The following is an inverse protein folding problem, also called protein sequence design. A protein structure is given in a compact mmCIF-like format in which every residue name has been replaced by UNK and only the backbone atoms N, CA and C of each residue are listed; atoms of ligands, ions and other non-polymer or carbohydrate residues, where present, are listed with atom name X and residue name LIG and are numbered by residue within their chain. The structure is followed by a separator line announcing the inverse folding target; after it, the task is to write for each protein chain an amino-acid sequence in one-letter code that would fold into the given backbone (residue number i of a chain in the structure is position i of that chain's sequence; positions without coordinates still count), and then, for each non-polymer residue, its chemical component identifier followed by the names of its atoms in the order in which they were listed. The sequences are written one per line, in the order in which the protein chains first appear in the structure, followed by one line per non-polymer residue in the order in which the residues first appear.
data_IF_410361086822
#
_entry.id   IF_410361086822
#
_cell.length_a   1.000
_cell.length_b   1.000
_cell.length_c   1.000
_cell.angle_alpha   90.00
_cell.angle_beta   90.00
_cell.angle_gamma   90.00
#
_symmetry.space_group_name_H-M   'P 1'
#
loop_
_entity.id
_entity.type
_entity.pdbx_description
1 polymer ?
#
# COMPACT_ATOMS: atom_id res chain seq x y z
N UNK A 1 69.21 37.05 -19.66
CA UNK A 1 67.99 38.36 -20.58
C UNK A 1 67.91 37.40 -21.83
N UNK A 2 66.32 36.84 -20.96
CA UNK A 2 65.47 36.05 -22.05
C UNK A 2 64.31 36.02 -21.64
N UNK A 3 63.37 36.62 -22.57
CA UNK A 3 62.06 37.23 -22.11
C UNK A 3 60.99 35.91 -22.11
N UNK A 4 60.48 35.94 -21.61
CA UNK A 4 59.11 34.83 -21.44
C UNK A 4 57.85 35.82 -21.88
N UNK A 5 57.44 35.75 -23.07
CA UNK A 5 56.27 35.93 -23.32
C UNK A 5 55.01 35.36 -22.69
N UNK A 6 53.59 35.80 -22.36
CA UNK A 6 52.90 35.16 -21.80
C UNK A 6 51.85 34.84 -22.62
N UNK A 7 51.67 33.44 -22.75
CA UNK A 7 50.43 33.78 -23.78
C UNK A 7 48.89 33.58 -23.00
N UNK A 8 48.03 34.68 -22.91
CA UNK A 8 46.31 34.78 -22.51
C UNK A 8 45.76 33.34 -22.99
N UNK A 9 45.23 32.53 -22.40
CA UNK A 9 44.07 31.39 -22.61
C UNK A 9 43.22 31.91 -22.47
N UNK A 10 41.95 32.49 -23.12
CA UNK A 10 40.90 32.32 -22.78
C UNK A 10 40.02 31.20 -22.34
N UNK A 11 39.03 31.65 -21.27
CA UNK A 11 38.20 30.10 -21.60
C UNK A 11 37.07 30.35 -22.01
N UNK A 12 36.37 29.35 -22.82
CA UNK A 12 35.21 29.38 -23.60
C UNK A 12 34.47 28.71 -22.34
N UNK A 13 33.36 29.45 -22.48
CA UNK A 13 32.03 29.53 -21.61
C UNK A 13 31.39 28.64 -22.52
N UNK A 14 31.05 27.28 -22.57
CA UNK A 14 29.90 27.00 -22.88
C UNK A 14 29.02 26.42 -22.26
N UNK A 15 27.99 27.55 -22.45
CA UNK A 15 26.39 27.56 -21.50
C UNK A 15 25.89 26.49 -22.29
N UNK A 16 25.52 24.91 -20.98
CA UNK A 16 24.33 23.93 -21.35
C UNK A 16 23.21 24.71 -20.71
N UNK A 17 22.42 24.61 -22.07
CA UNK A 17 21.19 24.94 -21.83
C UNK A 17 20.14 23.28 -20.89
N UNK A 18 20.09 23.70 -19.73
CA UNK A 18 19.69 22.49 -18.93
C UNK A 18 17.96 22.54 -19.32
N UNK A 19 17.49 22.10 -20.67
CA UNK A 19 16.43 21.84 -20.68
C UNK A 19 15.29 20.86 -19.41
N UNK A 20 15.01 21.86 -18.38
CA UNK A 20 13.75 21.01 -17.03
C UNK A 20 12.89 20.44 -17.99
N UNK A 21 12.87 18.66 -18.99
CA UNK A 21 11.42 17.77 -19.05
C UNK A 21 11.30 17.85 -17.76
N UNK A 22 9.84 18.19 -17.36
CA UNK A 22 9.35 17.15 -16.28
C UNK A 22 8.67 15.85 -16.63
N UNK A 23 9.18 15.06 -17.09
CA UNK A 23 8.14 13.61 -17.75
C UNK A 23 7.85 13.16 -16.01
N UNK A 24 6.33 13.05 -16.76
CA UNK A 24 5.37 12.76 -16.00
C UNK A 24 5.41 11.22 -16.56
N UNK A 25 5.60 10.45 -16.20
CA UNK A 25 5.25 9.00 -16.47
C UNK A 25 3.97 8.54 -15.65
N UNK A 26 2.98 9.05 -16.85
CA UNK A 26 1.72 8.76 -16.82
C UNK A 26 1.85 7.20 -17.11
N UNK A 27 0.96 5.93 -16.20
CA UNK A 27 1.07 4.86 -16.64
C UNK A 27 0.22 4.87 -18.01
N UNK A 28 0.97 3.83 -18.82
CA UNK A 28 0.82 3.77 -20.07
C UNK A 28 -0.12 3.12 -20.48
N UNK A 29 -1.42 4.11 -21.18
CA UNK A 29 -2.83 3.96 -21.53
C UNK A 29 -2.73 2.59 -22.29
N UNK A 30 -2.94 1.41 -22.27
CA UNK A 30 -3.20 0.56 -23.15
C UNK A 30 -4.08 0.78 -24.39
N UNK A 31 -3.25 1.11 -26.04
CA UNK A 31 -4.35 1.64 -26.92
C UNK A 31 -5.04 0.68 -27.61
N UNK A 32 -6.23 0.19 -27.35
CA UNK A 32 -7.17 -0.50 -27.60
C UNK A 32 -7.43 0.18 -29.01
N UNK A 33 -6.88 -0.55 -30.18
CA UNK A 33 -6.96 -0.51 -31.97
C UNK A 33 -8.47 -0.37 -32.63
N UNK A 34 -9.46 -0.04 -31.26
CA UNK A 34 -10.87 -0.08 -31.29
C UNK A 34 -11.41 1.86 -31.24
N UNK A 35 -11.23 2.66 -31.98
CA UNK A 35 -11.59 4.14 -32.30
C UNK A 35 -13.02 4.14 -30.96
N UNK A 36 -12.62 3.66 -29.61
CA UNK A 36 -13.40 4.56 -28.46
C UNK A 36 -12.90 4.73 -27.37
N UNK A 37 -13.42 6.30 -26.88
CA UNK A 37 -12.70 6.65 -25.94
C UNK A 37 -11.69 6.20 -24.78
N UNK A 38 -11.04 6.52 -24.01
CA UNK A 38 -10.07 5.84 -22.77
C UNK A 38 -11.85 5.07 -21.53
N UNK A 39 -12.29 3.93 -21.56
CA UNK A 39 -12.80 4.36 -20.26
C UNK A 39 -12.11 4.90 -19.33
N UNK A 40 -12.47 6.17 -18.77
CA UNK A 40 -12.72 6.66 -17.67
C UNK A 40 -12.59 6.12 -16.37
N UNK A 41 -12.06 5.18 -15.77
CA UNK A 41 -12.02 4.93 -14.04
C UNK A 41 -12.51 5.52 -13.14
N UNK A 42 -13.62 6.31 -13.28
CA UNK A 42 -13.97 7.28 -12.52
C UNK A 42 -14.73 7.82 -12.77
N UNK A 43 -16.02 8.79 -11.79
CA UNK A 43 -16.99 10.17 -12.21
C UNK A 43 -16.26 11.22 -11.95
N UNK A 44 -16.96 12.62 -11.86
CA UNK A 44 -16.83 13.80 -11.24
C UNK A 44 -16.23 13.53 -10.07
N UNK A 45 -15.41 14.32 -9.65
CA UNK A 45 -14.35 14.46 -8.33
C UNK A 45 -15.52 15.49 -7.78
N UNK A 46 -16.29 15.37 -6.26
CA UNK A 46 -17.20 16.16 -5.87
C UNK A 46 -16.29 16.18 -4.12
N UNK A 47 -15.76 17.00 -4.34
CA UNK A 47 -15.18 17.24 -2.49
C UNK A 47 -16.19 17.41 -1.72
N UNK A 48 -16.34 16.80 -0.18
CA UNK A 48 -16.79 17.29 1.17
C UNK A 48 -16.68 18.01 2.04
N UNK A 49 -16.87 18.52 2.91
CA UNK A 49 -16.22 19.39 3.83
C UNK A 49 -15.17 18.76 4.89
N UNK A 50 -15.60 18.05 5.32
CA UNK A 50 -14.67 16.87 5.70
C UNK A 50 -13.47 16.23 4.91
N UNK A 51 -13.38 15.96 3.79
CA UNK A 51 -12.56 15.45 3.22
C UNK A 51 -10.89 15.93 2.67
N UNK A 52 -10.84 16.05 4.12
CA UNK A 52 -9.33 17.06 4.00
C UNK A 52 -8.10 15.77 4.90
N UNK A 53 -6.91 16.50 4.64
CA UNK A 53 -5.65 15.76 5.80
C UNK A 53 -6.34 15.62 6.99
N UNK A 54 -5.98 14.25 7.62
CA UNK A 54 -6.26 14.23 9.26
C UNK A 54 -4.73 14.20 9.63
N UNK A 55 -3.69 14.53 9.37
CA UNK A 55 -2.11 14.98 9.57
C UNK A 55 -1.48 15.58 8.45
N UNK A 56 -0.68 16.23 8.80
CA UNK A 56 0.56 16.86 8.26
C UNK A 56 1.65 15.72 7.73
N UNK A 57 1.68 16.53 6.63
CA UNK A 57 2.79 15.49 5.70
C UNK A 57 3.94 15.17 6.09
N UNK A 58 4.63 14.00 5.95
CA UNK A 58 5.61 13.33 6.53
C UNK A 58 6.83 14.09 6.29
N UNK A 59 7.83 14.13 7.11
CA UNK A 59 8.93 15.12 7.15
C UNK A 59 9.57 14.81 5.88
N UNK A 60 10.34 15.20 5.29
CA UNK A 60 11.18 14.88 3.67
C UNK A 60 12.14 14.42 4.00
N UNK A 61 12.15 12.94 3.03
CA UNK A 61 13.61 11.67 3.74
C UNK A 61 12.37 10.50 4.17
N UNK A 62 11.65 11.04 4.77
CA UNK A 62 10.49 9.68 5.53
C UNK A 62 10.88 8.34 5.49
N UNK A 63 10.44 8.37 3.72
CA UNK A 63 11.24 6.66 3.07
C UNK A 63 12.44 6.86 2.33
N UNK A 64 13.28 7.75 2.72
CA UNK A 64 14.27 7.35 2.48
C UNK A 64 16.14 6.40 2.96
N UNK A 65 16.61 5.47 3.26
CA UNK A 65 17.29 5.06 3.71
C UNK A 65 18.37 5.76 4.75
N UNK A 66 18.39 5.63 6.04
CA UNK A 66 19.17 5.95 6.44
C UNK A 66 20.00 5.31 7.16
N UNK A 67 21.38 5.31 6.68
CA UNK A 67 23.13 4.36 6.49
C UNK A 67 23.23 4.42 8.48
N UNK A 68 22.85 5.31 9.34
CA UNK A 68 23.14 5.29 10.74
C UNK A 68 22.02 4.63 11.80
N UNK A 69 21.07 4.05 11.23
CA UNK A 69 20.30 3.09 11.90
C UNK A 69 20.12 1.72 11.57
N UNK A 70 19.85 0.22 12.71
CA UNK A 70 19.86 -0.59 12.15
C UNK A 70 18.54 -0.88 11.58
N UNK A 71 18.58 -2.08 10.15
CA UNK A 71 17.95 -2.47 8.53
C UNK A 71 17.45 -3.90 8.96
N UNK A 72 15.79 -3.63 8.73
CA UNK A 72 15.53 -4.98 9.10
C UNK A 72 15.89 -5.88 7.44
N UNK A 73 14.96 -6.77 7.21
CA UNK A 73 15.47 -7.76 6.11
C UNK A 73 14.25 -8.29 5.34
N UNK A 74 14.41 -7.79 3.42
CA UNK A 74 13.89 -8.04 2.94
C UNK A 74 14.16 -9.57 2.24
N UNK A 75 12.87 -10.57 1.91
CA UNK A 75 13.05 -11.71 1.72
C UNK A 75 12.04 -12.10 0.82
N UNK A 76 12.02 -12.88 0.11
CA UNK A 76 11.45 -13.39 -1.02
C UNK A 76 11.00 -15.05 -0.53
N UNK A 77 10.27 -15.41 -0.90
CA UNK A 77 9.68 -17.10 -0.19
C UNK A 77 8.85 -17.15 -0.97
N UNK A 78 8.60 -18.11 -1.43
CA UNK A 78 7.99 -19.39 -1.68
C UNK A 78 7.01 -20.33 -0.85
N UNK A 79 5.47 -20.46 -1.01
CA UNK A 79 4.63 -21.25 -0.27
C UNK A 79 3.30 -22.18 -1.49
N UNK A 80 3.49 -23.09 -1.04
CA UNK A 80 2.34 -23.98 -1.40
C UNK A 80 0.95 -23.47 -1.64
N UNK A 81 -0.04 -22.89 -2.43
CA UNK A 81 -1.47 -22.16 -2.30
C UNK A 81 -2.28 -23.41 -2.39
N UNK A 82 -2.71 -24.51 -1.53
CA UNK A 82 -3.52 -24.85 -1.99
C UNK A 82 -5.07 -24.70 -2.72
N UNK A 83 -5.23 -23.41 -2.40
CA UNK A 83 -6.33 -22.31 -2.41
C UNK A 83 -6.26 -22.21 -4.02
N UNK A 84 -5.13 -21.85 -4.84
CA UNK A 84 -4.64 -21.61 -6.13
C UNK A 84 -4.04 -23.55 -6.93
N UNK A 85 -3.99 -24.39 -6.29
CA UNK A 85 -3.92 -25.29 -6.08
C UNK A 85 -1.81 -25.06 -6.91
N UNK A 86 -1.01 -24.44 -6.61
CA UNK A 86 0.22 -24.18 -7.37
C UNK A 86 1.10 -23.21 -6.62
N UNK A 87 2.15 -23.42 -6.76
CA UNK A 87 3.61 -22.48 -5.86
C UNK A 87 3.48 -21.40 -6.25
N UNK A 88 3.45 -20.36 -5.51
CA UNK A 88 3.02 -18.67 -5.49
C UNK A 88 4.03 -18.05 -4.64
N UNK A 89 4.38 -16.80 -4.44
CA UNK A 89 5.33 -16.17 -4.18
C UNK A 89 4.80 -14.89 -2.93
N UNK A 90 5.60 -14.66 -1.97
CA UNK A 90 5.44 -13.31 -1.03
C UNK A 90 6.44 -13.13 -0.77
N UNK A 91 6.77 -11.45 -0.92
CA UNK A 91 7.62 -10.97 -0.08
C UNK A 91 7.55 -10.37 1.29
N UNK A 92 8.54 -10.63 2.32
CA UNK A 92 8.53 -10.74 3.75
C UNK A 92 9.39 -9.69 4.40
N UNK A 93 9.58 -8.70 4.60
CA UNK A 93 9.99 -8.14 5.29
C UNK A 93 9.66 -8.31 7.05
N UNK A 94 11.51 -8.72 7.62
CA UNK A 94 11.68 -8.83 9.18
C UNK A 94 12.17 -7.62 9.57
N UNK A 95 11.51 -6.97 11.16
CA UNK A 95 12.50 -5.86 11.41
C UNK A 95 13.56 -5.62 12.12
N UNK A 96 14.39 -4.99 12.16
CA UNK A 96 15.67 -5.09 13.18
C UNK A 96 15.31 -5.44 14.30
N UNK A 97 16.08 -6.56 14.65
CA UNK A 97 16.78 -7.20 15.96
C UNK A 97 15.27 -8.10 15.60
N UNK A 98 15.01 -8.75 14.89
CA UNK A 98 13.92 -10.19 14.87
C UNK A 98 15.30 -10.63 15.41
N UNK A 99 14.48 -11.66 16.07
CA UNK A 99 14.98 -12.90 16.52
C UNK A 99 13.53 -13.97 16.99
N UNK A 100 14.00 -15.10 16.84
CA UNK A 100 13.24 -16.31 17.03
C UNK A 100 12.24 -16.53 18.38
N UNK A 101 12.82 -16.39 19.45
CA UNK A 101 12.75 -16.18 20.65
C UNK A 101 11.29 -14.75 21.10
N UNK A 102 11.65 -13.84 19.94
CA UNK A 102 10.28 -12.72 20.42
C UNK A 102 9.45 -12.84 19.39
N UNK A 103 7.90 -12.48 19.91
CA UNK A 103 7.16 -12.76 19.13
C UNK A 103 6.82 -11.08 18.50
N UNK A 104 6.31 -11.01 17.03
CA UNK A 104 5.90 -9.61 16.14
C UNK A 104 4.46 -9.87 15.63
N UNK A 105 4.39 -8.62 15.70
CA UNK A 105 2.83 -8.61 15.25
C UNK A 105 3.31 -8.71 13.22
N UNK A 106 1.93 -8.89 12.90
CA UNK A 106 2.02 -9.12 11.09
C UNK A 106 1.05 -8.08 10.59
N UNK A 107 2.13 -7.15 9.95
CA UNK A 107 1.20 -6.71 8.77
C UNK A 107 0.82 -7.65 7.52
N UNK A 108 0.03 -7.60 6.72
CA UNK A 108 -0.50 -8.37 5.52
C UNK A 108 -0.86 -6.62 4.39
N UNK A 109 0.09 -6.71 3.66
CA UNK A 109 -0.29 -4.99 2.63
C UNK A 109 -0.14 -5.50 1.35
N UNK A 110 -1.53 -5.19 0.73
CA UNK A 110 -1.82 -6.11 -0.33
C UNK A 110 -1.51 -4.93 -1.65
N UNK A 111 -1.21 -5.49 -2.87
CA UNK A 111 -0.68 -4.99 -3.86
C UNK A 111 -1.97 -3.91 -4.95
N UNK A 112 -2.33 -3.36 -5.82
CA UNK A 112 -3.08 -3.26 -6.98
C UNK A 112 -3.06 -4.30 -8.12
N UNK A 113 -4.17 -3.43 -8.94
CA UNK A 113 -4.90 -4.55 -9.72
C UNK A 113 -3.28 -4.93 -11.12
N UNK A 114 -2.75 -3.93 -11.06
CA UNK A 114 -1.46 -3.62 -12.05
C UNK A 114 -0.26 -4.71 -11.35
N UNK A 115 -0.14 -4.92 -9.87
CA UNK A 115 1.30 -5.74 -9.08
C UNK A 115 1.62 -6.68 -8.85
N UNK A 116 2.17 -6.57 -7.96
CA UNK A 116 2.58 -8.38 -8.01
C UNK A 116 3.38 -8.33 -6.25
N UNK A 117 3.39 -9.34 -5.62
CA UNK A 117 4.55 -9.03 -4.42
C UNK A 117 5.14 -8.62 -4.13
N UNK A 118 5.85 -7.36 -5.07
CA UNK A 118 6.93 -6.56 -5.24
C UNK A 118 6.32 -4.91 -5.32
N UNK A 119 4.92 -4.75 -5.82
CA UNK A 119 4.62 -3.63 -6.12
C UNK A 119 4.89 -2.77 -4.72
N UNK A 120 4.63 -2.73 -3.64
CA UNK A 120 4.51 -1.79 -2.61
C UNK A 120 6.19 -1.26 -2.29
N UNK A 121 7.16 -2.66 -2.66
CA UNK A 121 8.85 -2.61 -2.47
C UNK A 121 9.04 -0.81 -3.18
N UNK A 122 8.88 -1.58 -4.60
CA UNK A 122 8.91 -0.90 -5.91
C UNK A 122 8.80 0.69 -6.09
N UNK A 123 7.56 0.60 -5.54
CA UNK A 123 7.03 2.13 -5.48
C UNK A 123 7.10 2.89 -4.28
N UNK A 124 7.15 2.44 -2.87
CA UNK A 124 6.95 2.83 -1.70
C UNK A 124 8.26 2.75 -0.84
N UNK A 125 9.23 1.52 -0.89
CA UNK A 125 9.64 1.27 -0.20
C UNK A 125 9.60 1.02 1.58
N UNK A 126 8.34 0.17 2.07
CA UNK A 126 7.82 0.62 3.07
C UNK A 126 8.96 -0.42 4.17
N UNK A 127 10.32 -0.78 3.69
CA UNK A 127 10.89 -1.60 4.54
C UNK A 127 11.96 0.18 5.30
N UNK A 128 11.96 0.56 4.49
CA UNK A 128 13.27 1.74 4.43
C UNK A 128 11.95 2.99 5.55
N UNK A 129 10.90 3.06 5.11
CA UNK A 129 10.04 3.80 5.74
C UNK A 129 9.71 3.08 7.53
N UNK A 130 9.68 1.79 7.48
CA UNK A 130 9.17 0.85 8.93
C UNK A 130 10.94 1.12 9.13
N UNK A 131 12.53 0.87 8.69
CA UNK A 131 12.92 0.92 9.84
C UNK A 131 13.51 2.28 10.18
N UNK A 132 13.00 3.44 9.23
CA UNK A 132 13.21 4.55 10.33
C UNK A 132 12.02 5.68 10.97
N UNK A 133 10.83 4.62 11.48
CA UNK A 133 9.79 5.00 12.22
C UNK A 133 9.82 3.87 13.24
N UNK A 134 10.53 2.69 13.22
CA UNK A 134 10.82 2.17 14.84
C UNK A 134 12.23 2.64 14.92
N UNK A 135 13.49 3.08 14.42
CA UNK A 135 14.71 3.73 14.93
C UNK A 135 13.91 5.02 15.72
N UNK A 136 12.88 5.83 14.96
CA UNK A 136 12.35 7.27 15.29
C UNK A 136 11.22 6.72 17.03
N UNK A 137 11.44 5.28 17.08
CA UNK A 137 10.23 5.16 18.34
C UNK A 137 8.83 5.81 17.95
N UNK A 138 8.44 5.79 16.60
CA UNK A 138 7.30 5.82 16.38
C UNK A 138 6.36 4.73 16.01
N UNK A 139 6.93 3.49 15.21
CA UNK A 139 6.61 2.52 15.00
C UNK A 139 6.59 0.88 15.90
N UNK A 140 5.74 0.42 16.13
CA UNK A 140 6.24 -0.84 16.80
C UNK A 140 6.67 -1.91 15.46
N UNK A 141 8.23 -2.49 16.37
CA UNK A 141 8.66 -3.38 15.42
C UNK A 141 7.73 -4.41 14.64
N UNK A 142 7.68 -4.91 13.66
CA UNK A 142 6.44 -5.97 12.74
C UNK A 142 7.14 -6.57 11.54
N UNK A 143 6.75 -7.67 11.97
CA UNK A 143 6.55 -8.66 10.63
C UNK A 143 5.79 -7.69 9.51
N UNK A 144 6.05 -7.76 7.58
CA UNK A 144 5.01 -7.16 6.99
C UNK A 144 5.17 -7.86 6.02
N UNK A 145 4.00 -8.53 5.26
CA UNK A 145 4.00 -9.18 4.50
C UNK A 145 2.99 -9.02 3.38
N UNK A 146 3.80 -9.22 1.98
CA UNK A 146 3.30 -8.29 0.60
C UNK A 146 3.02 -9.95 -0.48
N UNK A 147 1.79 -10.51 -0.23
CA UNK A 147 1.43 -11.52 -1.00
C UNK A 147 1.12 -10.93 -2.26
N UNK A 148 0.86 -11.67 -3.56
CA UNK A 148 0.34 -11.50 -4.87
C UNK A 148 -1.39 -11.72 -4.62
N UNK A 149 -2.06 -10.35 -4.61
CA UNK A 149 -3.14 -10.51 -4.37
C UNK A 149 -4.30 -10.83 -5.18
N UNK A 150 -3.62 -11.58 -6.71
CA UNK A 150 -4.23 -12.23 -7.63
C UNK A 150 -3.72 -13.87 -7.65
N UNK A 151 -5.48 -14.19 -7.08
CA UNK A 151 -5.08 -15.56 -6.41
C UNK A 151 -5.39 -16.73 -7.67
N UNK A 152 -4.82 -16.82 -8.81
CA UNK A 152 -4.88 -17.90 -9.89
C UNK A 152 -3.51 -18.26 -10.13
N UNK A 153 -3.40 -19.15 -11.51
CA UNK A 153 -2.31 -19.84 -11.51
C UNK A 153 -1.44 -18.97 -12.28
N UNK A 154 -1.78 -18.82 -13.38
CA UNK A 154 -1.16 -16.96 -13.82
C UNK A 154 -1.04 -15.90 -12.80
N UNK A 155 -0.18 -15.76 -11.94
CA UNK A 155 -0.32 -14.26 -11.50
C UNK A 155 -0.20 -13.32 -11.68
N UNK A 156 0.54 -12.73 -12.66
CA UNK A 156 0.87 -12.15 -13.29
C UNK A 156 0.11 -11.14 -14.24
N UNK A 157 0.23 -9.55 -13.83
CA UNK A 157 -0.60 -8.77 -14.10
C UNK A 157 0.02 -8.87 -16.31
N UNK A 158 -0.66 -9.49 -17.03
CA UNK A 158 -0.89 -9.60 -18.42
C UNK A 158 -1.63 -9.33 -19.20
N UNK A 159 -1.52 -8.70 -19.86
CA UNK A 159 -2.98 -8.36 -20.95
C UNK A 159 -3.68 -7.45 -20.62
N UNK A 160 -4.92 -8.09 -20.70
CA UNK A 160 -6.40 -6.89 -19.81
C UNK A 160 -6.51 -7.27 -17.97
N UNK A 161 -5.64 -6.57 -17.61
CA UNK A 161 -5.75 -7.12 -16.29
C UNK A 161 -6.93 -7.37 -15.54
N UNK A 162 -8.21 -6.08 -16.00
CA UNK A 162 -9.92 -5.87 -15.25
C UNK A 162 -10.10 -7.63 -15.89
N UNK A 163 -9.56 -8.83 -16.91
CA UNK A 163 -10.64 -9.60 -17.37
C UNK A 163 -9.86 -11.00 -15.65
N UNK A 164 -8.82 -10.52 -15.55
CA UNK A 164 -8.33 -11.37 -14.18
C UNK A 164 -8.98 -11.01 -12.73
N UNK A 165 -9.34 -9.56 -12.71
CA UNK A 165 -10.10 -9.03 -11.51
C UNK A 165 -10.34 -9.82 -10.51
N UNK A 166 -11.39 -11.02 -10.79
CA UNK A 166 -11.97 -12.20 -10.03
C UNK A 166 -11.12 -12.89 -9.60
N UNK A 167 -9.86 -13.07 -9.63
CA UNK A 167 -8.80 -13.54 -8.96
C UNK A 167 -8.53 -12.91 -7.43
N UNK A 168 -8.41 -11.72 -7.85
CA UNK A 168 -8.37 -10.71 -6.77
C UNK A 168 -9.86 -11.21 -5.42
N UNK A 169 -10.77 -11.66 -5.68
CA UNK A 169 -11.83 -12.22 -4.84
C UNK A 169 -11.20 -13.48 -3.87
N UNK A 170 -10.78 -14.30 -4.97
CA UNK A 170 -9.99 -15.94 -4.21
C UNK A 170 -9.17 -15.39 -3.40
N UNK A 171 -8.35 -14.69 -3.58
CA UNK A 171 -7.36 -14.36 -2.63
C UNK A 171 -7.89 -14.53 -0.85
N UNK A 172 -9.13 -14.32 -0.59
CA UNK A 172 -10.00 -14.32 0.64
C UNK A 172 -9.38 -15.50 1.33
N UNK A 173 -9.72 -16.57 0.54
CA UNK A 173 -9.11 -18.29 0.66
C UNK A 173 -8.03 -18.29 0.78
N UNK A 174 -6.95 -18.17 -0.10
CA UNK A 174 -5.30 -18.11 -0.15
C UNK A 174 -4.46 -17.28 1.23
N UNK A 175 -5.04 -16.45 1.19
CA UNK A 175 -4.97 -15.41 2.39
C UNK A 175 -5.45 -16.07 4.22
N UNK A 176 -6.20 -17.10 3.98
CA UNK A 176 -6.56 -17.57 5.27
C UNK A 176 -5.86 -18.73 5.33
N UNK A 177 -6.32 -19.49 4.54
CA UNK A 177 -6.22 -20.79 4.22
C UNK A 177 -4.42 -21.58 4.10
N UNK A 178 -3.96 -20.48 3.24
CA UNK A 178 -2.30 -20.54 2.89
C UNK A 178 -1.34 -19.89 3.41
N UNK A 179 -1.30 -18.38 3.63
CA UNK A 179 -0.78 -17.21 3.42
C UNK A 179 -0.29 -16.84 4.79
N UNK A 180 -1.10 -16.80 5.89
CA UNK A 180 -1.33 -16.61 7.54
C UNK A 180 -0.92 -18.01 7.84
N UNK A 181 -1.46 -19.26 7.66
CA UNK A 181 -0.69 -20.27 7.94
C UNK A 181 0.75 -20.44 7.95
N UNK A 182 1.36 -20.12 6.76
CA UNK A 182 3.11 -20.23 6.63
C UNK A 182 3.69 -19.05 6.79
N UNK A 183 3.43 -18.15 7.17
CA UNK A 183 3.79 -17.22 8.39
C UNK A 183 4.22 -17.65 9.58
N UNK A 184 2.94 -17.75 9.92
CA UNK A 184 2.76 -18.00 11.28
C UNK A 184 3.39 -19.72 11.43
N UNK A 185 3.94 -20.16 10.42
CA UNK A 185 4.82 -21.56 11.04
C UNK A 185 5.98 -21.29 10.46
N UNK A 186 6.54 -20.12 9.69
CA UNK A 186 7.96 -19.82 9.24
C UNK A 186 8.60 -18.74 9.89
N UNK A 187 7.93 -17.87 10.82
CA UNK A 187 8.32 -16.82 11.48
C UNK A 187 7.69 -16.77 13.01
N UNK A 188 8.33 -15.96 13.66
CA UNK A 188 8.00 -15.75 14.82
C UNK A 188 7.02 -14.64 15.39
N UNK A 189 5.97 -14.88 14.98
CA UNK A 189 4.67 -14.14 14.89
C UNK A 189 3.61 -13.90 16.33
N UNK A 190 3.23 -13.33 16.59
CA UNK A 190 1.52 -13.33 18.12
C UNK A 190 0.68 -13.58 16.62
N UNK A 191 -0.76 -15.03 16.50
CA UNK A 191 -0.87 -15.42 16.27
C UNK A 191 -2.47 -14.67 16.36
N UNK A 192 -2.51 -14.05 17.66
CA UNK A 192 -3.93 -13.20 17.75
C UNK A 192 -4.60 -12.18 17.06
N UNK A 193 -5.64 -11.74 17.10
CA UNK A 193 -6.26 -10.99 15.87
C UNK A 193 -5.71 -9.39 16.76
N UNK A 194 -5.33 -8.91 17.66
CA UNK A 194 -4.84 -7.79 18.14
C UNK A 194 -3.74 -7.59 17.42
N UNK A 195 -2.93 -8.83 17.16
CA UNK A 195 -1.11 -8.87 16.46
C UNK A 195 -1.24 -8.96 14.54
N UNK A 196 -2.58 -8.84 14.05
CA UNK A 196 -2.79 -9.14 12.93
C UNK A 196 -3.56 -7.82 12.19
N UNK A 197 -2.66 -7.04 11.38
CA UNK A 197 -3.26 -6.21 10.63
C UNK A 197 -3.45 -6.68 8.83
N UNK A 198 -4.20 -5.72 8.05
CA UNK A 198 -4.49 -6.04 6.75
C UNK A 198 -4.90 -4.81 6.58
N UNK A 199 -3.71 -4.48 5.28
CA UNK A 199 -3.98 -3.36 4.64
C UNK A 199 -3.98 -3.11 2.93
N UNK A 200 -3.99 -2.37 2.46
CA UNK A 200 -4.32 -2.23 0.84
C UNK A 200 -4.04 -1.01 -0.16
N UNK A 201 -3.60 -0.76 -0.94
CA UNK A 201 -3.59 0.01 -2.37
C UNK A 201 -4.61 -0.70 -3.58
N UNK A 202 -5.09 0.93 -3.79
CA UNK A 202 -6.66 0.24 -4.78
C UNK A 202 -7.17 -0.78 -4.94
N UNK A 203 -7.17 -2.02 -5.71
CA UNK A 203 -7.50 -3.43 -5.52
C UNK A 203 -7.51 -4.12 -4.39
N UNK A 204 -6.08 -4.00 -3.68
CA UNK A 204 -6.01 -4.46 -2.29
C UNK A 204 -6.24 -3.86 -0.95
N UNK A 205 -6.44 -2.26 -1.39
CA UNK A 205 -7.55 -1.60 -0.68
C UNK A 205 -9.05 -2.05 -0.21
N UNK A 206 -9.55 -2.43 -1.65
CA UNK A 206 -11.30 -3.78 -1.44
C UNK A 206 -10.68 -4.12 -1.19
N UNK A 207 -9.56 -5.38 -1.25
CA UNK A 207 -9.29 -6.59 -0.73
C UNK A 207 -9.35 -6.59 0.95
N UNK A 208 -8.22 -5.23 1.59
CA UNK A 208 -8.41 -5.14 3.15
C UNK A 208 -9.77 -4.90 3.28
N UNK A 209 -10.64 -3.85 2.83
CA UNK A 209 -11.86 -3.60 3.33
C UNK A 209 -13.00 -4.84 3.15
N UNK A 210 -13.15 -5.30 2.42
CA UNK A 210 -13.99 -6.77 2.19
C UNK A 210 -13.37 -8.03 3.44
N UNK A 211 -12.29 -8.33 3.31
CA UNK A 211 -11.91 -9.54 4.03
C UNK A 211 -11.52 -9.03 5.50
N UNK A 212 -11.02 -8.17 5.57
CA UNK A 212 -10.84 -7.03 7.25
C UNK A 212 -12.22 -7.03 7.81
N UNK A 213 -12.86 -6.75 7.26
CA UNK A 213 -14.60 -6.23 7.85
C UNK A 213 -15.28 -7.94 8.35
N UNK A 214 -14.91 -8.69 7.34
CA UNK A 214 -15.74 -9.76 7.08
C UNK A 214 -14.99 -10.99 8.35
N UNK A 215 -13.78 -10.69 8.35
CA UNK A 215 -13.21 -11.65 9.56
C UNK A 215 -12.25 -10.76 10.77
N UNK A 216 -13.66 -10.15 11.48
CA UNK A 216 -13.18 -9.60 12.61
C UNK A 216 -12.59 -10.27 13.75
N UNK A 217 -12.27 -11.74 13.39
CA UNK A 217 -12.07 -12.27 14.77
C UNK A 217 -10.55 -12.82 14.08
N UNK A 218 -9.87 -12.28 13.18
CA UNK A 218 -8.75 -12.71 12.30
C UNK A 218 -7.51 -11.63 12.48
N UNK A 219 -8.88 -10.02 12.45
CA UNK A 219 -7.91 -8.81 12.06
C UNK A 219 -8.64 -7.64 13.38
N UNK A 220 -8.08 -7.23 13.36
CA UNK A 220 -7.72 -5.85 14.65
C UNK A 220 -7.92 -4.57 13.70
N UNK A 221 -6.76 -4.56 12.84
CA UNK A 221 -6.53 -3.39 12.45
C UNK A 221 -6.42 -3.35 11.03
N UNK A 222 -7.46 -2.03 10.34
CA UNK A 222 -7.94 -2.55 9.08
C UNK A 222 -7.28 -1.12 8.34
N UNK A 223 -6.68 -1.32 7.05
CA UNK A 223 -6.48 -0.30 6.14
C UNK A 223 -6.78 -0.30 4.69
N UNK A 224 -7.45 0.75 4.39
CA UNK A 224 -7.99 0.71 2.40
C UNK A 224 -7.53 2.13 2.25
N UNK A 225 -6.43 2.39 1.51
CA UNK A 225 -5.73 3.43 0.92
C UNK A 225 -6.54 3.21 -0.95
N UNK A 226 -7.07 4.28 -1.20
CA UNK A 226 -7.51 4.67 -2.83
C UNK A 226 -8.50 3.56 -3.02
N UNK A 227 -9.17 2.83 -2.06
CA UNK A 227 -9.90 1.63 -2.69
C UNK A 227 -10.36 1.50 -3.70
N UNK A 228 -10.41 0.22 -4.63
CA UNK A 228 -11.01 0.22 -5.81
C UNK A 228 -12.43 0.00 -6.58
N UNK A 229 -13.09 -0.73 -7.41
CA UNK A 229 -14.17 -0.71 -7.39
C UNK A 229 -14.86 -2.43 -6.91
N UNK A 230 -13.75 -3.28 -6.81
CA UNK A 230 -13.67 -4.37 -6.42
C UNK A 230 -14.64 -3.52 -4.40
N UNK A 231 -14.29 -3.17 -3.78
CA UNK A 231 -15.11 -2.29 -2.87
C UNK A 231 -16.74 -3.26 -2.89
N UNK A 232 -16.94 -3.77 -1.88
CA UNK A 232 -18.35 -4.24 -1.69
C UNK A 232 -18.88 -3.01 -1.20
N UNK A 233 -20.33 -2.32 -1.26
CA UNK A 233 -20.89 -1.40 -0.95
C UNK A 233 -20.61 -1.84 0.46
N UNK A 234 -20.99 -0.25 1.00
CA UNK A 234 -20.96 -0.08 2.86
C UNK A 234 -21.81 -1.63 3.73
N UNK A 235 -23.09 -1.10 3.09
CA UNK A 235 -24.05 -1.99 3.90
C UNK A 235 -23.48 -3.51 3.26
N UNK A 236 -23.07 -3.67 2.33
CA UNK A 236 -22.56 -5.33 2.39
C UNK A 236 -21.59 -5.52 3.57
N UNK A 237 -20.22 -4.52 3.35
CA UNK A 237 -19.11 -4.27 4.39
C UNK A 237 -19.09 -4.07 5.23
N UNK A 238 -20.50 -4.15 6.01
CA UNK A 238 -21.18 -4.30 7.84
C UNK A 238 -22.59 -4.12 7.74
N UNK A 239 -23.07 -5.34 7.42
CA UNK A 239 -24.33 -5.37 7.58
C UNK A 239 -24.96 -5.38 9.15
N UNK A 240 -23.67 -5.19 9.98
CA UNK A 240 -24.01 -5.20 11.16
C UNK A 240 -22.62 -3.78 11.63
N UNK A 241 -23.03 -2.40 11.82
CA UNK A 241 -22.03 -1.61 11.92
C UNK A 241 -21.78 -1.64 13.20
N UNK A 242 -22.02 -2.19 14.38
CA UNK A 242 -21.51 -2.39 15.72
C UNK A 242 -20.33 -3.08 15.43
N UNK A 243 -20.53 -4.10 14.78
CA UNK A 243 -19.41 -5.14 14.32
C UNK A 243 -17.81 -4.63 14.43
N UNK A 244 -18.18 -3.47 13.90
CA UNK A 244 -16.69 -2.67 13.49
C UNK A 244 -16.56 -1.80 14.52
N UNK A 245 -16.86 -1.76 15.98
CA UNK A 245 -16.32 -1.02 17.11
C UNK A 245 -15.50 -2.17 18.16
N UNK A 246 -15.75 -3.58 17.53
CA UNK A 246 -14.53 -4.39 17.89
C UNK A 246 -12.88 -3.93 17.42
N UNK A 247 -12.72 -3.70 16.43
CA UNK A 247 -11.54 -2.95 15.39
C UNK A 247 -10.50 -2.12 16.59
N UNK A 248 -9.61 -2.06 16.51
CA UNK A 248 -8.89 -0.50 17.29
C UNK A 248 -8.39 -0.16 16.14
N UNK A 249 -8.16 -0.36 15.01
CA UNK A 249 -8.07 0.60 13.75
C UNK A 249 -8.68 0.53 12.94
N UNK A 250 -9.63 1.23 12.27
CA UNK A 250 -9.95 1.30 10.74
C UNK A 250 -9.59 2.82 9.83
N UNK A 251 -8.60 2.59 9.12
CA UNK A 251 -7.90 4.17 8.31
C UNK A 251 -7.88 3.70 7.29
N UNK A 252 -8.99 4.90 6.70
CA UNK A 252 -9.05 5.13 5.23
C UNK A 252 -8.63 6.34 4.33
N UNK A 253 -7.99 6.10 3.28
CA UNK A 253 -7.41 7.33 3.24
C UNK A 253 -7.58 7.23 1.59
N UNK A 254 -7.53 8.42 0.29
CA UNK A 254 -7.88 8.68 -0.49
C UNK A 254 -7.05 9.57 -1.23
N UNK A 255 -6.70 10.02 -2.39
CA UNK A 255 -6.18 11.54 -3.09
C UNK A 255 -7.56 12.23 -3.13
N UNK A 256 -7.31 13.65 -3.02
CA UNK A 256 -8.58 14.43 -3.60
C UNK A 256 -8.52 15.04 -4.97
N UNK A 257 -7.17 14.58 -5.58
CA UNK A 257 -7.56 13.92 -6.92
C UNK A 257 -7.61 12.68 -7.88
N UNK A 258 -8.22 11.88 -6.95
CA UNK A 258 -7.93 10.11 -7.14
C UNK A 258 -9.36 10.37 -7.95
N UNK A 259 -9.67 9.61 -8.93
CA UNK A 259 -11.04 9.48 -9.44
C UNK A 259 -12.33 8.89 -9.40
N UNK A 260 -11.22 7.58 -8.28
CA UNK A 260 -12.05 6.70 -7.17
C UNK A 260 -12.34 6.96 -6.00
N UNK A 261 -12.02 8.60 -5.79
CA UNK A 261 -12.40 8.68 -4.71
C UNK A 261 -13.77 8.67 -3.88
N UNK A 262 -14.82 8.26 -4.78
CA UNK A 262 -16.45 7.98 -4.03
C UNK A 262 -16.35 7.23 -3.89
N UNK A 263 -15.76 6.24 -3.97
CA UNK A 263 -15.48 4.92 -3.58
C UNK A 263 -15.39 4.76 -1.66
N UNK A 264 -14.52 5.49 -1.41
CA UNK A 264 -13.50 5.63 -0.44
C UNK A 264 -14.68 6.67 0.63
N UNK A 265 -15.05 7.67 0.20
CA UNK A 265 -15.92 8.27 1.06
C UNK A 265 -17.06 7.78 0.63
N UNK A 266 -18.17 6.93 -0.13
CA UNK A 266 -19.23 6.28 0.56
C UNK A 266 -18.87 5.60 1.94
N UNK A 267 -17.13 4.97 1.62
CA UNK A 267 -17.48 3.61 2.94
C UNK A 267 -17.13 4.43 4.11
N UNK A 268 -16.35 6.06 4.50
CA UNK A 268 -16.58 6.61 5.17
C UNK A 268 -17.39 7.25 5.78
N UNK A 269 -18.05 8.11 4.80
CA UNK A 269 -19.67 8.43 5.30
C UNK A 269 -21.04 7.86 5.79
N UNK A 270 -20.59 6.09 5.28
CA UNK A 270 -21.72 5.19 6.00
C UNK A 270 -21.39 5.22 7.70
N UNK A 271 -19.92 4.70 7.96
CA UNK A 271 -19.21 4.69 8.99
C UNK A 271 -19.51 5.83 9.67
N UNK A 272 -19.48 6.91 9.41
CA UNK A 272 -19.92 8.46 10.28
C UNK A 272 -20.87 8.73 10.40
N UNK A 273 -22.39 8.13 9.51
CA UNK A 273 -23.88 8.07 10.32
C UNK A 273 -23.93 7.16 10.75
N UNK A 274 -23.08 6.09 11.31
CA UNK A 274 -23.64 4.96 12.22
C UNK A 274 -22.28 5.58 13.43
N UNK A 275 -22.00 6.06 13.16
CA UNK A 275 -20.83 6.50 14.75
C UNK A 275 -19.82 5.60 14.54
N UNK A 276 -19.14 5.18 13.98
CA UNK A 276 -18.07 3.47 14.01
C UNK A 276 -17.14 4.34 13.80
N UNK A 277 -16.16 4.41 15.33
CA UNK A 277 -14.92 4.91 14.97
C UNK A 277 -13.74 4.58 14.02
N UNK A 278 -13.43 5.77 12.68
CA UNK A 278 -12.45 5.41 12.03
C UNK A 278 -11.68 6.58 11.46
N UNK A 279 -10.34 6.59 11.24
CA UNK A 279 -9.74 7.64 10.16
C UNK A 279 -10.24 7.83 9.16
N UNK A 280 -10.22 8.80 8.25
CA UNK A 280 -10.49 9.37 7.50
C UNK A 280 -9.44 10.87 6.78
N UNK A 281 -8.89 10.17 5.79
CA UNK A 281 -7.45 10.78 5.56
C UNK A 281 -7.15 11.32 4.17
N UNK A 282 -7.51 12.44 3.51
CA UNK A 282 -7.39 13.17 2.39
C UNK A 282 -5.81 13.72 2.13
N UNK A 283 -5.39 13.24 0.92
CA UNK A 283 -4.38 13.88 0.68
C UNK A 283 -4.67 14.98 -0.62
N UNK A 284 -3.59 15.78 -0.92
CA UNK A 284 -3.83 16.73 -2.40
C UNK A 284 -3.30 15.68 -3.49
N UNK A 285 -3.04 14.51 -3.52
CA UNK A 285 -2.33 13.50 -4.59
C UNK A 285 -4.02 12.74 -5.42
N UNK A 286 -3.17 12.00 -6.32
CA UNK A 286 -3.96 11.72 -6.96
C UNK A 286 -4.37 9.54 -6.85
N UNK A 287 -4.51 9.21 -7.86
CA UNK A 287 -4.66 7.48 -7.54
C UNK A 287 -2.64 7.04 -8.16
N UNK A 288 -2.01 6.98 -7.03
CA UNK A 288 -0.60 7.45 -7.20
C UNK A 288 0.03 6.57 -6.21
N UNK A 289 1.71 6.82 -6.40
CA UNK A 289 2.67 6.53 -5.22
C UNK A 289 2.70 6.90 -4.21
N UNK A 290 2.48 8.43 -4.27
CA UNK A 290 2.74 9.81 -3.32
C UNK A 290 1.80 9.75 -2.18
N UNK A 291 0.19 9.01 -2.62
CA UNK A 291 -1.01 8.83 -2.03
C UNK A 291 -0.32 7.60 -0.91
N UNK A 292 0.03 6.70 -1.42
CA UNK A 292 -0.15 5.56 -0.83
C UNK A 292 1.06 5.09 -0.24
N UNK A 293 2.16 6.11 -0.13
CA UNK A 293 3.15 6.21 0.81
C UNK A 293 3.09 7.00 1.68
N UNK A 294 2.02 7.69 1.83
CA UNK A 294 1.78 8.85 2.67
C UNK A 294 0.37 8.14 3.51
N UNK A 295 -0.61 7.35 3.25
CA UNK A 295 -1.39 6.55 4.02
C UNK A 295 -0.63 5.92 4.35
N UNK A 296 0.00 4.72 4.08
CA UNK A 296 0.91 3.79 4.72
C UNK A 296 2.23 4.59 5.92
N UNK A 297 2.64 5.58 5.46
CA UNK A 297 3.22 6.51 6.50
C UNK A 297 2.72 6.59 8.04
N UNK A 298 1.62 7.26 7.93
CA UNK A 298 0.70 7.19 9.10
C UNK A 298 0.02 6.26 9.58
N UNK A 299 -0.20 5.13 8.80
CA UNK A 299 -0.99 3.83 9.31
C UNK A 299 0.12 3.12 10.23
N UNK A 300 1.12 3.35 9.59
CA UNK A 300 2.34 2.25 10.22
C UNK A 300 2.43 3.05 11.80
N UNK A 301 2.20 4.26 11.85
CA UNK A 301 2.48 4.60 13.48
C UNK A 301 1.66 4.68 14.25
N UNK A 302 0.79 4.10 14.01
CA UNK A 302 -1.06 3.48 14.47
C UNK A 302 -1.18 2.27 15.28
N UNK A 303 -0.29 1.43 14.13
CA UNK A 303 -0.34 -0.05 14.34
C UNK A 303 0.17 -0.40 15.40
N UNK A 304 -0.80 -1.36 16.40
CA UNK A 304 -0.30 -2.23 17.47
C UNK A 304 0.22 -1.53 18.53
N UNK A 305 -0.90 0.12 18.73
CA UNK A 305 -0.04 0.51 20.05
C UNK A 305 -1.56 0.47 20.98
#
# INVERSE_FOLDING_TARGET
MVCCRAMRVLPLIVTWAVATGALAQGVPATRDSGGGEPRRLGGPIVLAPDDVPAFADPPAGYDLKRDDIPHGRLEMIEYESKTVGTRRKMLVYTPPGYAKDKKFPVLYLLHGIGGDETEWERFTHPEMMLDNLIADGKAVPMIVVMPNGRAQKDDRAHGDVFKTAPAFATFERDLLDDVIPTIESRYSTATDREHRALAGLSMGGGQSLNFGLSHLDTFAWIGGFSSAPNTKKPAELLPDPDAARKLKLLFLSCGSRDGLIRISQAVHRYLADHHIPHTWHVTPHAHDPAEWKQALYHFLQKLFK
#
